data_IF_739273991701
#
_entry.id   IF_739273991701
#
_cell.length_a   1.000
_cell.length_b   1.000
_cell.length_c   1.000
_cell.angle_alpha   90.00
_cell.angle_beta   90.00
_cell.angle_gamma   90.00
#
_symmetry.space_group_name_H-M   'P 1'
#
loop_
_entity.id
_entity.type
_entity.pdbx_description
1 polymer ?
#
# COMPACT_ATOMS: atom_id res chain seq x y z
N UNK A 1 12.16 0.11 7.41
CA UNK A 1 11.38 0.92 7.65
C UNK A 1 11.92 2.87 7.34
N UNK A 2 11.53 3.15 6.13
CA UNK A 2 12.23 4.88 6.63
C UNK A 2 10.72 5.10 6.29
N UNK A 3 10.70 6.04 7.78
CA UNK A 3 9.78 6.68 8.04
C UNK A 3 9.93 7.67 7.64
N UNK A 4 9.25 8.21 6.41
CA UNK A 4 9.25 9.65 5.64
C UNK A 4 7.94 10.11 6.46
N UNK A 5 8.51 11.59 6.94
CA UNK A 5 7.92 12.41 7.56
C UNK A 5 7.40 13.75 6.93
N UNK A 6 6.13 13.92 6.47
CA UNK A 6 5.80 15.21 6.06
C UNK A 6 5.10 15.90 6.95
N UNK A 7 5.75 16.67 6.79
CA UNK A 7 5.25 18.24 7.31
C UNK A 7 4.39 19.14 6.40
N UNK A 8 2.35 19.80 6.98
CA UNK A 8 2.19 20.35 6.28
C UNK A 8 1.60 21.25 6.92
N UNK A 9 2.47 22.66 6.79
CA UNK A 9 1.42 23.63 7.24
C UNK A 9 0.79 24.81 6.29
N UNK A 10 -0.25 25.47 6.58
CA UNK A 10 -0.24 26.47 5.22
C UNK A 10 0.10 27.60 5.11
N UNK A 11 -0.28 29.01 5.08
CA UNK A 11 -0.04 29.97 4.61
C UNK A 11 1.94 30.03 5.68
N UNK A 12 1.81 29.58 6.54
CA UNK A 12 2.95 29.42 7.52
C UNK A 12 4.23 28.47 6.85
N UNK A 13 3.78 27.36 6.04
CA UNK A 13 4.93 26.68 5.35
C UNK A 13 5.01 27.13 4.07
N UNK A 14 4.60 28.33 3.08
CA UNK A 14 5.03 28.86 2.22
C UNK A 14 5.81 30.28 2.73
N UNK A 15 5.78 31.00 3.68
CA UNK A 15 6.59 32.02 4.43
C UNK A 15 7.85 31.35 5.20
N UNK A 16 7.76 30.18 5.65
CA UNK A 16 9.05 29.67 6.49
C UNK A 16 9.38 28.63 5.87
N UNK A 17 9.36 28.65 4.62
CA UNK A 17 9.90 27.57 3.61
C UNK A 17 11.53 27.28 3.73
N UNK A 18 12.39 28.30 3.40
CA UNK A 18 14.21 27.93 3.37
C UNK A 18 14.13 28.11 4.79
N UNK A 19 13.83 28.90 5.94
CA UNK A 19 14.15 28.42 7.51
C UNK A 19 13.82 26.99 7.86
N UNK A 20 12.43 26.27 7.33
CA UNK A 20 11.93 24.95 7.91
C UNK A 20 13.14 23.73 6.91
N UNK A 21 13.48 23.97 5.88
CA UNK A 21 14.51 23.53 4.83
C UNK A 21 15.93 23.45 5.19
N UNK A 22 16.24 24.63 5.85
CA UNK A 22 17.80 25.26 6.11
C UNK A 22 17.50 23.98 7.86
N UNK A 23 17.07 24.14 8.62
CA UNK A 23 17.01 23.57 10.12
C UNK A 23 16.72 21.82 10.08
N UNK A 24 15.68 21.36 8.80
CA UNK A 24 15.23 19.95 8.77
C UNK A 24 16.01 19.69 7.10
N UNK A 25 16.60 19.57 6.48
CA UNK A 25 17.13 19.08 4.77
C UNK A 25 16.19 18.07 4.93
N UNK A 26 16.15 17.17 5.75
CA UNK A 26 15.17 15.93 5.07
C UNK A 26 13.83 15.71 5.60
N UNK A 27 13.32 16.89 5.85
CA UNK A 27 11.82 17.04 6.00
C UNK A 27 11.23 17.44 4.90
N UNK A 28 10.17 16.50 4.32
CA UNK A 28 9.63 17.03 2.63
C UNK A 28 8.67 18.03 3.59
N UNK A 29 8.53 19.31 3.07
CA UNK A 29 7.84 20.40 3.17
C UNK A 29 6.80 20.85 1.92
N UNK A 30 5.14 20.69 2.27
CA UNK A 30 4.46 20.97 0.78
C UNK A 30 3.93 22.48 1.33
N UNK A 31 4.22 23.22 -0.23
CA UNK A 31 3.70 25.12 0.13
C UNK A 31 2.21 24.74 -0.28
N UNK A 32 1.89 24.15 -1.25
CA UNK A 32 0.25 23.74 -1.84
C UNK A 32 -0.03 22.14 -1.82
N UNK A 33 -1.78 22.48 -1.87
CA UNK A 33 -2.19 21.10 -2.00
C UNK A 33 -1.45 20.54 -3.33
N UNK A 34 -1.17 21.05 -4.33
CA UNK A 34 -0.04 20.44 -5.20
C UNK A 34 0.78 19.71 -5.02
N UNK A 35 1.18 20.60 -4.36
CA UNK A 35 3.09 19.65 -3.85
C UNK A 35 2.61 18.33 -2.62
N UNK A 36 1.82 18.58 -1.61
CA UNK A 36 1.64 17.65 -0.98
C UNK A 36 1.14 16.27 -2.04
N UNK A 37 0.21 16.70 -2.87
CA UNK A 37 -0.45 15.30 -3.44
C UNK A 37 0.97 15.09 -4.62
N UNK A 38 1.53 16.23 -5.10
CA UNK A 38 2.81 15.43 -5.16
C UNK A 38 3.72 14.46 -4.32
N UNK A 39 3.61 14.87 -3.63
CA UNK A 39 4.52 14.31 -2.63
C UNK A 39 4.00 12.71 -2.19
N UNK A 40 2.69 13.03 -1.74
CA UNK A 40 2.11 11.54 -1.28
C UNK A 40 1.95 10.75 -2.50
N UNK A 41 1.72 11.32 -3.71
CA UNK A 41 1.33 9.88 -4.45
C UNK A 41 2.70 9.82 -4.86
N UNK A 42 4.18 10.38 -4.98
CA UNK A 42 5.72 9.75 -4.89
C UNK A 42 5.83 8.97 -4.18
N UNK A 43 5.86 9.23 -2.55
CA UNK A 43 5.68 8.23 -1.85
C UNK A 43 4.99 6.54 -1.89
N UNK A 44 3.52 6.80 -2.71
CA UNK A 44 3.09 5.77 -3.36
C UNK A 44 3.25 5.22 -4.03
N UNK A 45 4.25 5.31 -5.02
CA UNK A 45 4.74 4.82 -6.11
C UNK A 45 6.03 4.34 -5.37
N UNK A 46 6.97 4.90 -4.81
CA UNK A 46 8.20 4.50 -4.07
C UNK A 46 7.49 3.14 -3.32
N UNK A 47 6.53 3.24 -2.42
CA UNK A 47 6.39 1.91 -1.72
C UNK A 47 5.69 0.91 -2.61
N UNK A 48 4.71 0.78 -4.11
CA UNK A 48 4.72 0.15 -5.01
C UNK A 48 5.92 -0.32 -5.72
N UNK A 49 6.97 0.24 -5.78
CA UNK A 49 8.36 -0.10 -6.13
C UNK A 49 8.41 -1.44 -5.50
N UNK A 50 8.59 -0.96 -4.30
CA UNK A 50 9.00 -2.13 -3.25
C UNK A 50 8.30 -3.40 -3.57
N UNK A 51 6.94 -3.23 -3.28
CA UNK A 51 6.42 -4.46 -3.18
C UNK A 51 6.10 -4.90 -4.07
N UNK A 52 6.54 -4.68 -5.54
CA UNK A 52 6.37 -5.45 -6.48
C UNK A 52 7.26 -6.51 -6.67
N UNK A 53 8.02 -6.69 -6.05
CA UNK A 53 8.72 -8.16 -5.36
C UNK A 53 9.74 -8.10 -6.38
N UNK A 54 10.15 -7.42 -7.79
CA UNK A 54 10.76 -7.76 -9.10
C UNK A 54 10.20 -8.95 -9.27
N UNK A 55 9.47 -9.88 -9.59
CA UNK A 55 9.58 -11.22 -9.94
C UNK A 55 9.10 -11.44 -11.23
N UNK A 56 8.65 -10.21 -11.73
CA UNK A 56 8.37 -9.49 -13.63
C UNK A 56 7.30 -10.67 -13.99
N UNK A 57 6.04 -10.99 -13.12
CA UNK A 57 5.06 -11.81 -13.15
C UNK A 57 4.15 -11.70 -14.07
N UNK A 58 4.24 -10.41 -14.77
CA UNK A 58 2.92 -10.03 -15.96
C UNK A 58 1.94 -10.03 -15.57
N UNK A 59 1.04 -10.16 -14.66
CA UNK A 59 -0.05 -10.46 -13.88
C UNK A 59 -0.90 -9.11 -14.44
N UNK A 60 -0.46 -7.85 -14.47
CA UNK A 60 -0.65 -6.57 -14.21
C UNK A 60 -0.70 -5.62 -15.76
N UNK A 61 -0.24 -6.75 -16.97
CA UNK A 61 -0.44 -6.62 -18.12
C UNK A 61 0.74 -6.13 -18.57
N UNK A 62 1.69 -5.45 -17.79
CA UNK A 62 3.08 -4.76 -18.25
C UNK A 62 4.53 -5.90 -18.59
N UNK A 63 4.64 -5.65 -19.64
CA UNK A 63 6.08 -6.65 -19.91
C UNK A 63 7.09 -7.24 -18.33
N UNK A 64 7.42 -6.10 -17.56
CA UNK A 64 8.03 -6.41 -16.67
C UNK A 64 8.12 -5.47 -15.59
N UNK A 65 8.16 -5.49 -14.00
CA UNK A 65 8.16 -4.47 -13.05
C UNK A 65 8.10 -3.47 -12.94
N UNK A 66 9.64 -2.76 -14.38
CA UNK A 66 9.92 -1.56 -13.99
C UNK A 66 9.11 -1.04 -15.36
N UNK A 67 8.95 -1.17 -16.16
CA UNK A 67 8.04 -1.25 -17.21
C UNK A 67 6.44 -0.33 -16.40
N UNK A 68 6.07 -1.25 -15.52
CA UNK A 68 4.95 -1.06 -14.66
C UNK A 68 5.30 0.08 -13.78
N UNK A 69 6.40 0.21 -12.93
CA UNK A 69 6.58 1.40 -12.03
C UNK A 69 7.00 2.84 -12.85
N UNK A 70 7.31 2.56 -14.10
CA UNK A 70 7.60 3.67 -15.24
C UNK A 70 6.28 4.74 -15.45
N UNK A 71 4.93 3.59 -16.13
CA UNK A 71 4.18 3.95 -16.41
C UNK A 71 3.11 4.32 -15.21
N UNK A 72 3.57 4.16 -14.01
CA UNK A 72 2.91 4.89 -12.28
C UNK A 72 3.77 5.77 -12.75
N UNK A 73 4.99 6.23 -12.08
CA UNK A 73 5.24 7.83 -12.35
C UNK A 73 4.93 8.72 -13.55
N UNK A 74 4.77 8.39 -14.74
CA UNK A 74 4.14 9.26 -15.42
C UNK A 74 2.28 8.61 -15.44
N UNK A 75 1.68 8.73 -14.41
CA UNK A 75 0.09 8.50 -14.74
C UNK A 75 -0.29 8.07 -15.59
N UNK A 76 -0.01 7.28 -16.58
CA UNK A 76 -0.41 5.73 -17.27
C UNK A 76 -1.29 4.94 -16.51
N UNK A 77 -0.31 4.42 -15.23
CA UNK A 77 -0.47 3.26 -14.99
C UNK A 77 -1.44 3.84 -13.55
N UNK A 78 -2.12 2.70 -12.99
CA UNK A 78 -2.90 2.98 -11.61
C UNK A 78 -2.50 1.99 -10.76
N UNK A 79 -1.90 2.16 -9.74
CA UNK A 79 -1.43 1.47 -8.37
C UNK A 79 -2.45 -0.29 -8.35
N UNK A 80 -3.29 -0.09 -8.82
CA UNK A 80 -4.88 -1.02 -8.82
C UNK A 80 -4.34 -2.24 -9.37
N UNK A 81 -3.29 -1.54 -10.65
CA UNK A 81 -2.68 -2.87 -11.76
C UNK A 81 -2.53 -4.09 -11.04
N UNK A 82 -1.15 -3.30 -10.17
CA UNK A 82 -0.63 -4.80 -9.34
C UNK A 82 -1.44 -5.34 -8.55
N UNK A 83 -1.10 -6.94 -8.32
CA UNK A 83 -2.05 -7.68 -7.41
C UNK A 83 -1.41 -7.87 -6.30
N UNK A 84 0.39 -7.52 -6.44
CA UNK A 84 0.95 -7.44 -5.34
C UNK A 84 1.19 -6.14 -4.71
N UNK A 85 0.58 -4.83 -5.04
CA UNK A 85 0.04 -3.80 -4.50
C UNK A 85 -0.89 -3.27 -4.27
N UNK A 86 -2.08 -4.31 -4.71
CA UNK A 86 -3.42 -4.02 -4.21
C UNK A 86 -4.18 -4.96 -3.58
N UNK A 87 -4.00 -5.69 -3.02
CA UNK A 87 -4.01 -6.76 -1.81
C UNK A 87 -5.54 -7.12 -1.78
N UNK A 88 -6.08 -8.05 -1.78
CA UNK A 88 -7.26 -8.14 -1.67
C UNK A 88 -7.29 -9.36 -0.02
N UNK A 89 -6.31 -9.16 0.09
CA UNK A 89 -6.33 -10.39 1.40
C UNK A 89 -4.99 -9.87 2.34
N UNK A 90 -4.87 -9.13 3.30
CA UNK A 90 -4.17 -8.92 4.59
C UNK A 90 -4.01 -10.09 5.51
N UNK A 91 -2.81 -10.36 5.52
CA UNK A 91 -2.39 -11.32 6.80
C UNK A 91 -1.43 -10.52 7.87
N UNK A 92 -1.26 -10.65 8.74
CA UNK A 92 -0.79 -9.96 9.63
C UNK A 92 -0.29 -11.32 10.95
N UNK A 93 0.97 -11.41 11.18
CA UNK A 93 1.89 -12.29 11.86
C UNK A 93 2.55 -11.19 12.80
N UNK A 94 2.22 -11.41 14.34
CA UNK A 94 2.30 -10.40 15.65
C UNK A 94 2.28 -9.26 14.95
N UNK A 95 1.23 -8.43 14.56
CA UNK A 95 1.34 -7.16 14.08
C UNK A 95 1.76 -6.71 12.51
N UNK A 96 2.79 -7.91 12.22
CA UNK A 96 3.72 -7.81 11.17
C UNK A 96 3.14 -8.15 9.90
N UNK A 97 3.14 -7.09 8.78
CA UNK A 97 2.43 -7.76 7.44
C UNK A 97 2.74 -8.62 6.99
N UNK A 98 2.33 -9.90 6.48
CA UNK A 98 2.61 -10.78 5.54
C UNK A 98 2.85 -10.61 4.09
N UNK A 99 3.66 -10.10 3.12
CA UNK A 99 3.07 -10.08 1.76
C UNK A 99 3.10 -11.66 1.20
N UNK A 100 1.55 -10.95 0.29
CA UNK A 100 0.98 -12.88 -0.29
C UNK A 100 1.34 -12.53 -1.84
N UNK A 101 1.54 -13.71 -2.40
CA UNK A 101 1.36 -13.90 -3.82
C UNK A 101 -0.28 -13.69 -4.25
N UNK A 102 -0.37 -13.55 -5.48
CA UNK A 102 -2.23 -13.69 -6.16
C UNK A 102 -2.44 -14.88 -5.71
N UNK A 103 -1.86 -16.02 -5.82
CA UNK A 103 -2.03 -17.10 -5.66
C UNK A 103 -2.56 -17.66 -4.32
N UNK A 104 -1.65 -16.99 -3.55
CA UNK A 104 -2.17 -17.63 -1.99
C UNK A 104 -3.47 -16.56 -1.56
N UNK A 105 -3.48 -15.49 -2.21
CA UNK A 105 -4.63 -13.97 -1.87
C UNK A 105 -5.96 -14.82 -2.22
N UNK A 106 -6.24 -15.41 -3.57
CA UNK A 106 -6.99 -16.08 -4.06
C UNK A 106 -7.74 -17.63 -2.92
N UNK A 107 -6.93 -18.20 -2.63
CA UNK A 107 -6.92 -19.42 -1.55
C UNK A 107 -7.37 -18.94 -0.51
N UNK A 108 -7.05 -17.85 -0.10
CA UNK A 108 -7.58 -17.60 1.48
C UNK A 108 -9.03 -16.95 0.91
N UNK A 109 -9.40 -16.01 0.50
CA UNK A 109 -10.37 -15.74 -0.23
C UNK A 109 -11.62 -16.43 -0.69
N UNK A 110 -11.40 -17.43 -1.39
CA UNK A 110 -12.39 -18.39 -1.99
C UNK A 110 -12.95 -19.45 -0.61
N UNK A 111 -11.28 -19.86 0.02
CA UNK A 111 -11.57 -20.59 1.42
C UNK A 111 -12.78 -19.87 2.14
N UNK A 112 -12.25 -18.46 2.92
CA UNK A 112 -13.11 -17.65 3.75
C UNK A 112 -14.48 -17.50 2.90
N UNK A 113 -14.89 -16.97 1.45
CA UNK A 113 -15.83 -17.02 0.80
C UNK A 113 -17.06 -18.06 0.97
N UNK A 114 -16.08 -19.37 0.61
CA UNK A 114 -17.13 -20.75 0.55
C UNK A 114 -17.30 -21.17 2.10
N UNK A 115 -16.69 -20.55 3.04
CA UNK A 115 -17.29 -21.25 4.63
C UNK A 115 -17.88 -20.63 5.01
N UNK A 116 -18.17 -19.07 4.71
CA UNK A 116 -19.35 -18.16 4.92
C UNK A 116 -20.50 -18.60 4.62
N UNK A 117 -20.00 -18.67 3.12
CA UNK A 117 -21.78 -19.12 2.22
C UNK A 117 -22.29 -20.17 2.88
N UNK A 118 -21.72 -21.42 3.46
CA UNK A 118 -22.48 -22.10 4.02
C UNK A 118 -23.26 -21.85 4.97
N UNK A 119 -23.39 -21.37 5.96
CA UNK A 119 -23.95 -20.52 7.07
C UNK A 119 -24.87 -20.20 7.03
N UNK A 120 -25.87 -20.82 7.77
CA UNK A 120 -26.95 -20.14 7.74
C UNK A 120 -26.96 -18.50 8.27
N UNK A 121 -27.98 -17.69 8.03
CA UNK A 121 -28.14 -16.36 8.78
C UNK A 121 -26.64 -15.12 8.13
N UNK A 122 -25.71 -16.03 7.11
CA UNK A 122 -24.94 -15.09 7.10
C UNK A 122 -25.13 -14.52 5.55
N UNK A 123 -25.20 -13.41 5.31
CA UNK A 123 -25.33 -12.45 3.94
C UNK A 123 -24.11 -12.84 3.36
N UNK A 124 -23.98 -11.94 2.49
CA UNK A 124 -22.58 -11.35 1.36
C UNK A 124 -21.85 -10.36 2.23
N UNK A 125 -20.95 -10.48 3.49
CA UNK A 125 -20.54 -9.74 3.79
C UNK A 125 -19.33 -8.72 2.66
N UNK A 126 -19.01 -7.83 2.83
CA UNK A 126 -17.93 -6.72 2.16
C UNK A 126 -16.70 -6.56 2.80
N UNK A 127 -16.57 -6.91 4.09
CA UNK A 127 -15.35 -7.31 5.14
C UNK A 127 -15.65 -8.78 5.86
N UNK A 128 -14.56 -9.68 5.53
CA UNK A 128 -14.27 -10.74 6.47
C UNK A 128 -13.20 -9.94 7.51
N UNK A 129 -13.22 -10.22 8.47
CA UNK A 129 -12.15 -10.17 9.69
C UNK A 129 -11.79 -11.80 10.65
N UNK A 130 -10.85 -11.88 10.58
CA UNK A 130 -10.56 -13.48 11.34
C UNK A 130 -9.29 -13.36 12.28
N UNK A 131 -9.67 -13.64 13.54
CA UNK A 131 -8.46 -13.48 14.29
C UNK A 131 -8.20 -14.74 15.50
N UNK A 132 -7.08 -15.19 14.96
CA UNK A 132 -6.75 -16.36 15.58
C UNK A 132 -5.58 -16.41 16.67
N UNK A 133 -5.89 -16.24 17.82
CA UNK A 133 -4.83 -16.84 19.48
C UNK A 133 -4.25 -17.69 19.19
N UNK A 134 -2.80 -18.35 19.75
CA UNK A 134 -2.44 -18.84 20.71
C UNK A 134 -2.97 -18.90 21.84
N UNK A 135 -3.20 -20.18 22.78
CA UNK A 135 -3.15 -20.48 23.93
C UNK A 135 -1.46 -19.33 24.49
N UNK A 136 -1.76 -18.61 25.96
CA UNK A 136 -0.53 -18.52 26.76
C UNK A 136 0.52 -19.63 26.91
N UNK A 137 1.60 -19.22 26.32
CA UNK A 137 2.47 -20.80 26.65
C UNK A 137 2.74 -20.91 28.19
N UNK A 138 2.69 -22.16 28.26
CA UNK A 138 2.26 -22.36 30.14
C UNK A 138 3.98 -22.57 30.93
#
# INVERSE_FOLDING_TARGET
>A
LISSTVAVTGSVAASYYEELKHLYPSLTVARSIEELAGALYSFMVERAAENTGGRNCRACGYPNCEEFIRALRIGIAKLTLCPQVSSRVSVHLDGKPLLLNPFVQSMIENTLRGMLSSLKGVGKPRKIEVFISSPPEG
#
